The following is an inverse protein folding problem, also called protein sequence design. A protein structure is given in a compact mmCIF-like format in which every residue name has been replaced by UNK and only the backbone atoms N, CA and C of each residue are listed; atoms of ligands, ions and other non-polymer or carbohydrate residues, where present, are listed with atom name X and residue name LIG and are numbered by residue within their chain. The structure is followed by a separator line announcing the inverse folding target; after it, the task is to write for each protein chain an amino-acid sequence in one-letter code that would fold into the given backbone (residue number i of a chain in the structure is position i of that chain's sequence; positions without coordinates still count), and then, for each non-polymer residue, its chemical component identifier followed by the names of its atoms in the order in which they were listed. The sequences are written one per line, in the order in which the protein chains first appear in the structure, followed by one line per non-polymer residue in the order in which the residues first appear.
data_IF_804738116361
#
_entry.id   IF_804738116361
#
_cell.length_a   1.000
_cell.length_b   1.000
_cell.length_c   1.000
_cell.angle_alpha   90.00
_cell.angle_beta   90.00
_cell.angle_gamma   90.00
#
_symmetry.space_group_name_H-M   'P 1'
#
loop_
_entity.id
_entity.type
_entity.pdbx_description
1 polymer ?
#
# COMPACT_ATOMS: atom_id res chain seq x y z
N UNK A 1 -12.00 -22.13 31.38
CA UNK A 1 -10.38 -21.84 31.27
C UNK A 1 -10.17 -21.57 30.17
N UNK A 2 -10.38 -22.21 29.52
CA UNK A 2 -9.97 -21.96 27.61
C UNK A 2 -10.48 -20.59 27.32
N UNK A 3 -11.58 -20.20 28.33
CA UNK A 3 -12.42 -18.90 27.35
C UNK A 3 -11.62 -17.79 27.53
N UNK A 4 -10.85 -17.52 28.36
CA UNK A 4 -10.46 -16.06 29.24
C UNK A 4 -8.94 -15.99 27.78
N UNK A 5 -8.11 -17.39 27.51
CA UNK A 5 -7.43 -17.51 26.70
C UNK A 5 -7.76 -16.52 25.09
N UNK A 6 -8.87 -17.31 24.84
CA UNK A 6 -8.77 -17.32 23.11
C UNK A 6 -9.78 -15.73 23.29
N UNK A 7 -10.76 -14.92 24.34
CA UNK A 7 -10.74 -13.91 24.47
C UNK A 7 -10.07 -12.82 24.47
N UNK A 8 -8.50 -13.17 25.29
CA UNK A 8 -6.98 -12.32 25.43
C UNK A 8 -6.76 -12.28 23.83
N UNK A 9 -6.64 -13.31 23.25
CA UNK A 9 -6.10 -13.52 21.84
C UNK A 9 -7.00 -13.08 20.58
N UNK A 10 -8.44 -12.74 20.56
CA UNK A 10 -9.34 -11.90 19.68
C UNK A 10 -9.15 -10.36 20.33
N UNK A 11 -8.93 -9.88 21.37
CA UNK A 11 -8.83 -8.70 21.93
C UNK A 11 -7.21 -8.00 21.53
N UNK A 12 -6.37 -9.03 21.12
CA UNK A 12 -5.16 -8.61 20.53
C UNK A 12 -5.15 -8.44 19.15
N UNK A 13 -5.91 -9.59 18.54
CA UNK A 13 -5.88 -9.74 17.00
C UNK A 13 -6.83 -8.23 17.12
N UNK A 14 -7.62 -7.81 17.22
CA UNK A 14 -8.16 -7.01 16.94
C UNK A 14 -8.28 -5.56 17.24
N UNK A 15 -7.03 -5.27 17.98
CA UNK A 15 -6.57 -4.44 18.39
C UNK A 15 -5.04 -4.52 17.03
N UNK A 16 -4.36 -5.15 16.94
CA UNK A 16 -3.43 -5.34 15.71
C UNK A 16 -4.31 -4.70 14.48
N UNK A 17 -5.24 -5.21 13.84
CA UNK A 17 -6.23 -4.76 13.09
C UNK A 17 -6.58 -3.67 12.84
N UNK A 18 -6.98 -3.12 14.71
CA UNK A 18 -7.50 -1.60 14.58
C UNK A 18 -5.74 -0.42 14.36
N UNK A 19 -4.95 -0.83 14.43
CA UNK A 19 -3.29 -0.37 14.31
C UNK A 19 -3.06 -0.64 12.59
N UNK A 20 -3.19 -1.37 12.23
CA UNK A 20 -3.42 -1.64 10.49
C UNK A 20 -4.14 -0.67 10.16
N UNK A 21 -5.36 -0.95 10.40
CA UNK A 21 -6.19 0.25 9.86
C UNK A 21 -5.93 1.81 9.75
N UNK A 22 -5.38 2.22 10.84
CA UNK A 22 -5.26 3.29 10.90
C UNK A 22 -3.87 3.84 10.48
N UNK A 23 -3.06 2.94 10.25
CA UNK A 23 -1.47 2.91 9.24
C UNK A 23 -1.82 2.88 8.30
N UNK A 24 -3.17 1.95 7.36
CA UNK A 24 -3.37 2.11 6.48
C UNK A 24 -3.98 3.45 5.76
N UNK A 25 -5.01 3.94 6.94
CA UNK A 25 -5.96 4.89 6.22
C UNK A 25 -4.97 6.02 6.35
N UNK A 26 -3.96 6.15 6.42
CA UNK A 26 -2.73 7.55 6.51
C UNK A 26 -2.22 7.07 5.29
N UNK A 27 -1.44 6.12 5.03
CA UNK A 27 -0.98 5.78 3.86
C UNK A 27 -1.72 5.61 2.74
N UNK A 28 -2.35 5.37 2.81
CA UNK A 28 -3.62 5.58 1.84
C UNK A 28 -3.92 7.26 1.57
N UNK A 29 -4.23 7.76 2.20
CA UNK A 29 -4.29 9.37 1.66
C UNK A 29 -2.90 10.29 1.12
N UNK A 30 -1.87 9.37 1.63
CA UNK A 30 -0.70 9.92 1.32
C UNK A 30 -0.76 9.73 -0.11
N UNK A 31 -1.04 7.72 -0.29
CA UNK A 31 -0.66 7.27 -2.13
C UNK A 31 -1.81 8.16 -2.76
N UNK A 32 -2.70 8.56 -2.56
CA UNK A 32 -3.69 9.24 -3.18
C UNK A 32 -3.33 10.48 -3.44
N UNK A 33 -2.91 11.20 -3.17
CA UNK A 33 -2.02 12.28 -3.14
C UNK A 33 -0.78 12.54 -3.77
N UNK A 34 0.18 11.49 -3.95
CA UNK A 34 1.07 10.86 -5.04
C UNK A 34 0.05 11.07 -6.47
N UNK A 35 -0.21 9.95 -6.11
CA UNK A 35 -1.27 9.51 -7.81
C UNK A 35 -1.94 10.46 -8.10
N UNK A 36 -1.90 11.58 -7.30
CA UNK A 36 -2.82 13.11 -8.50
C UNK A 36 -2.15 13.48 -9.16
N UNK A 37 -0.74 13.30 -9.38
CA UNK A 37 0.18 14.37 -9.95
C UNK A 37 0.53 13.00 -11.22
N UNK A 38 0.16 12.19 -11.42
CA UNK A 38 0.46 11.22 -12.32
C UNK A 38 -0.32 11.76 -13.99
N UNK A 39 0.76 12.09 -14.79
CA UNK A 39 0.36 12.45 -15.59
C UNK A 39 0.40 11.60 -16.90
N UNK A 40 1.25 10.55 -17.21
CA UNK A 40 0.94 9.66 -18.36
C UNK A 40 0.45 8.11 -17.89
N UNK A 41 -0.45 7.68 -18.65
CA UNK A 41 -1.42 7.05 -18.07
C UNK A 41 -2.33 7.13 -17.74
N UNK A 42 -3.33 5.71 -17.45
CA UNK A 42 -4.39 6.39 -16.62
C UNK A 42 -5.00 4.98 -15.60
N UNK A 43 -5.40 5.13 -14.17
CA UNK A 43 -5.26 3.87 -13.70
C UNK A 43 -6.50 4.14 -12.76
N UNK A 44 -7.44 3.14 -12.72
CA UNK A 44 -7.82 2.83 -11.56
C UNK A 44 -7.62 1.83 -10.79
N UNK A 45 -7.51 2.34 -9.33
CA UNK A 45 -7.73 1.34 -8.07
C UNK A 45 -8.62 0.99 -7.28
N UNK A 46 -9.09 -0.23 -7.05
CA UNK A 46 -10.41 -0.14 -6.55
C UNK A 46 -9.69 -1.54 -5.47
N UNK A 47 -10.16 -1.28 -3.81
CA UNK A 47 -10.43 -1.39 -2.78
C UNK A 47 -11.72 -2.03 -2.07
N UNK A 48 -11.47 -2.75 -0.86
CA UNK A 48 -12.96 -3.13 -0.65
C UNK A 48 -14.12 -2.26 0.03
N UNK A 49 -13.50 -0.58 -0.07
CA UNK A 49 -14.01 0.43 0.53
C UNK A 49 -14.13 1.59 -0.51
N UNK A 50 -13.63 1.70 -1.81
CA UNK A 50 -14.07 2.56 -2.39
C UNK A 50 -12.47 1.93 -4.11
N UNK A 51 -13.56 2.75 -4.97
CA UNK A 51 -12.79 2.64 -5.94
C UNK A 51 -12.34 4.60 -6.75
N UNK A 52 -10.95 4.62 -7.44
CA UNK A 52 -10.52 5.53 -7.69
C UNK A 52 -9.64 5.70 -8.84
N UNK A 53 -9.60 7.52 -9.36
CA UNK A 53 -8.84 7.03 -10.93
C UNK A 53 -8.15 7.97 -10.91
N UNK A 54 -6.90 7.85 -11.40
CA UNK A 54 -6.00 8.68 -11.04
C UNK A 54 -5.06 8.64 -13.18
N UNK A 55 -4.39 9.71 -13.39
CA UNK A 55 -3.78 9.86 -14.83
C UNK A 55 -5.04 10.33 -15.67
N UNK A 56 -4.40 10.77 -16.90
CA UNK A 56 -5.17 10.68 -17.91
C UNK A 56 -6.24 10.04 -18.66
N UNK A 57 -7.82 10.37 -18.45
CA UNK A 57 -8.71 8.79 -18.99
C UNK A 57 -8.80 8.90 -20.57
N UNK A 58 -7.94 10.13 -21.53
CA UNK A 58 -7.33 9.68 -22.36
C UNK A 58 -6.46 8.96 -23.13
N UNK A 59 -5.48 8.44 -22.41
CA UNK A 59 -4.59 7.42 -22.46
C UNK A 59 -4.71 6.63 -22.75
N UNK A 60 -4.16 6.21 -23.58
CA UNK A 60 -4.04 4.57 -23.87
C UNK A 60 -3.62 3.00 -23.41
N UNK A 61 -2.54 4.04 -22.43
CA UNK A 61 -1.82 3.13 -21.27
C UNK A 61 -2.95 2.62 -20.20
N UNK A 62 -3.93 2.10 -19.70
CA UNK A 62 -4.80 2.13 -19.01
C UNK A 62 -4.37 0.90 -18.17
N UNK A 63 -4.91 0.89 -16.97
CA UNK A 63 -4.53 -0.46 -16.44
C UNK A 63 -5.66 -0.21 -15.43
N UNK A 64 -5.97 -1.48 -14.21
CA UNK A 64 -6.93 -1.61 -13.26
C UNK A 64 -6.49 -2.14 -12.66
N UNK A 65 -6.58 -2.13 -10.76
CA UNK A 65 -5.70 -2.68 -9.89
C UNK A 65 -6.48 -2.56 -8.81
N UNK A 66 -6.38 -4.58 -8.31
CA UNK A 66 -8.01 -4.17 -6.92
C UNK A 66 -6.36 -4.20 -6.03
N UNK A 67 -7.05 -4.40 -4.93
CA UNK A 67 -6.58 -3.82 -3.20
C UNK A 67 -7.26 -5.39 -2.62
N UNK A 68 -6.52 -5.82 -2.34
CA UNK A 68 -7.07 -7.36 -1.73
C UNK A 68 -7.03 -7.08 -0.43
N UNK A 69 -5.97 -6.45 0.28
CA UNK A 69 -5.59 -6.36 1.68
C UNK A 69 -5.23 -4.76 2.24
N UNK A 70 -5.50 -4.43 2.76
CA UNK A 70 -5.30 -2.89 3.29
C UNK A 70 -4.08 -3.05 3.77
N UNK A 71 -3.29 -3.82 4.22
CA UNK A 71 -1.51 -3.97 4.23
C UNK A 71 -0.83 -3.48 3.09
N UNK A 72 -1.46 -3.57 2.27
CA UNK A 72 -0.84 -2.48 0.53
C UNK A 72 -0.15 -2.24 1.15
N UNK A 73 -1.42 -1.14 1.67
CA UNK A 73 -0.95 0.60 1.73
C UNK A 73 0.17 0.58 2.99
N UNK A 74 0.16 -0.30 4.30
CA UNK A 74 1.09 -0.54 5.24
C UNK A 74 2.57 -0.80 4.63
N UNK A 75 2.84 -1.74 3.57
CA UNK A 75 3.80 -2.13 2.78
C UNK A 75 4.10 -0.90 1.94
N UNK A 76 3.32 -0.24 0.98
CA UNK A 76 3.71 0.63 0.08
C UNK A 76 4.11 1.81 0.87
N UNK A 77 3.53 2.17 1.96
CA UNK A 77 3.79 3.66 2.50
C UNK A 77 4.86 3.56 3.46
N UNK A 78 5.71 2.27 3.80
CA UNK A 78 6.54 2.05 4.62
C UNK A 78 7.85 1.56 3.74
N UNK A 79 7.93 1.01 2.58
CA UNK A 79 8.80 0.28 1.89
C UNK A 79 8.88 0.44 0.57
N UNK A 80 7.81 2.05 0.08
CA UNK A 80 7.78 2.11 -1.53
C UNK A 80 7.81 1.17 -2.93
N UNK A 81 8.96 1.20 -3.30
CA UNK A 81 8.46 0.50 -4.37
C UNK A 81 8.71 -1.17 -4.08
N UNK A 82 9.68 -1.58 -3.37
CA UNK A 82 9.83 -2.77 -3.03
C UNK A 82 8.85 -3.23 -1.70
N UNK A 83 7.79 -2.27 -1.12
CA UNK A 83 7.30 -2.62 -0.54
C UNK A 83 5.70 -3.20 -1.36
N UNK A 84 5.77 -2.11 -2.56
CA UNK A 84 4.65 -2.48 -3.82
C UNK A 84 4.99 -3.88 -4.03
N UNK A 85 6.05 -4.35 -4.47
CA UNK A 85 6.33 -5.58 -4.74
C UNK A 85 6.48 -6.81 -3.98
N UNK A 86 6.33 -6.40 -2.70
CA UNK A 86 6.30 -7.39 -1.74
C UNK A 86 4.97 -8.03 -1.45
N UNK A 87 4.22 -6.64 -1.48
CA UNK A 87 2.69 -7.04 -1.74
C UNK A 87 2.24 -7.57 -2.40
N UNK A 88 2.56 -7.56 -3.77
CA UNK A 88 2.51 -8.50 -5.09
C UNK A 88 2.84 -9.54 -4.51
N UNK A 89 3.42 -9.99 -4.20
CA UNK A 89 4.23 -11.52 -3.79
C UNK A 89 2.94 -12.19 -2.99
N UNK A 90 2.79 -11.33 -1.63
CA UNK A 90 1.85 -11.66 -0.64
C UNK A 90 0.45 -11.88 -0.92
N UNK A 91 0.03 -10.79 -2.36
CA UNK A 91 -1.58 -11.32 -3.08
C UNK A 91 -2.31 -10.34 -2.28
N UNK A 92 -1.71 -9.08 -1.87
CA UNK A 92 -2.46 -8.11 -1.39
C UNK A 92 -2.74 -7.35 -2.25
N UNK A 93 -2.67 -7.05 -3.89
CA UNK A 93 -2.86 -6.01 -4.61
C UNK A 93 -2.90 -7.20 -6.19
N UNK A 94 -3.37 -7.50 -7.19
CA UNK A 94 -3.25 -7.19 -8.45
C UNK A 94 -3.96 -6.76 -9.20
N UNK A 95 -3.36 -6.91 -10.52
CA UNK A 95 -3.94 -6.59 -11.95
C UNK A 95 -3.94 -6.60 -12.86
N UNK A 96 -4.88 -6.00 -14.04
CA UNK A 96 -5.97 -6.80 -15.17
C UNK A 96 -4.02 -6.73 -16.07
N UNK A 97 -3.34 -6.11 -16.25
CA UNK A 97 -2.45 -6.34 -17.23
C UNK A 97 -1.25 -5.27 -16.09
N UNK A 98 -0.38 -6.21 -15.40
CA UNK A 98 1.22 -6.21 -14.76
C UNK A 98 2.10 -5.84 -15.79
N UNK A 99 2.48 -5.86 -17.11
CA UNK A 99 3.10 -4.94 -17.95
C UNK A 99 2.77 -3.62 -18.45
N UNK A 100 1.85 -3.44 -18.53
CA UNK A 100 0.77 -2.39 -18.99
C UNK A 100 1.24 -1.20 -17.71
N UNK A 101 1.15 -1.81 -16.40
CA UNK A 101 0.99 -1.25 -14.81
C UNK A 101 2.36 -0.95 -15.28
N UNK A 102 3.25 -1.48 -15.04
CA UNK A 102 4.84 -1.34 -14.85
C UNK A 102 5.41 0.13 -15.96
N UNK A 103 4.92 -0.06 -17.53
CA UNK A 103 5.20 0.80 -18.54
C UNK A 103 4.29 2.05 -17.75
N UNK A 104 3.39 2.27 -17.05
CA UNK A 104 2.83 3.44 -16.45
C UNK A 104 3.68 4.01 -15.14
N UNK A 105 4.33 3.05 -14.82
CA UNK A 105 4.86 3.27 -13.55
C UNK A 105 6.91 4.03 -13.97
N UNK A 106 6.99 3.39 -14.86
CA UNK A 106 8.22 3.55 -15.71
C UNK A 106 8.11 5.37 -16.29
N UNK A 107 7.02 5.53 -17.20
CA UNK A 107 6.79 6.74 -17.36
C UNK A 107 6.42 8.50 -16.32
N UNK A 108 5.81 7.41 -15.61
CA UNK A 108 5.82 8.68 -14.56
C UNK A 108 6.77 8.62 -12.97
N UNK A 109 8.10 8.10 -13.50
CA UNK A 109 9.39 7.71 -12.33
C UNK A 109 9.51 8.92 -10.87
N UNK A 110 9.20 9.87 -11.60
CA UNK A 110 9.05 11.07 -10.23
C UNK A 110 8.04 10.89 -9.51
N UNK A 111 7.35 10.00 -9.52
CA UNK A 111 6.01 9.94 -7.98
C UNK A 111 6.87 8.29 -7.84
N UNK A 112 6.83 7.43 -8.30
CA UNK A 112 8.08 6.43 -7.75
C UNK A 112 8.85 6.73 -6.94
N UNK A 113 9.62 7.28 -7.17
CA UNK A 113 10.79 8.17 -6.54
C UNK A 113 10.16 8.70 -5.24
N UNK A 114 9.45 9.70 -5.60
CA UNK A 114 8.70 10.28 -4.33
C UNK A 114 8.14 9.52 -3.12
N UNK A 115 7.70 8.23 -3.51
CA UNK A 115 7.31 6.86 -2.54
C UNK A 115 8.38 6.74 -1.75
N UNK A 116 9.44 6.81 -2.10
CA UNK A 116 10.42 6.09 -1.71
C UNK A 116 11.22 6.85 -1.03
N UNK A 117 10.90 8.28 -1.05
CA UNK A 117 11.70 9.60 -0.39
C UNK A 117 10.23 10.20 0.77
N UNK A 118 9.33 10.39 0.43
CA UNK A 118 8.08 11.24 0.52
C UNK A 118 7.58 11.15 1.89
N UNK A 119 6.70 9.65 1.55
CA UNK A 119 5.52 9.30 3.03
C UNK A 119 6.22 8.59 4.11
N UNK A 120 7.67 8.15 3.68
CA UNK A 120 8.32 7.99 4.83
C UNK A 120 8.96 8.74 5.68
N UNK A 121 9.87 9.74 4.98
CA UNK A 121 10.29 10.78 5.78
C UNK A 121 9.10 11.33 6.64
N UNK A 122 8.06 11.38 6.57
CA UNK A 122 6.46 12.02 7.18
C UNK A 122 6.70 10.82 8.77
N UNK A 123 6.92 9.58 8.57
CA UNK A 123 6.55 8.90 9.36
C UNK A 123 7.95 7.88 9.61
N UNK A 124 9.12 8.29 9.71
CA UNK A 124 10.16 7.53 9.92
C UNK A 124 9.54 6.97 11.21
N UNK A 125 9.51 7.72 12.11
CA UNK A 125 9.34 7.03 13.84
C UNK A 125 8.86 6.14 13.60
N UNK A 126 7.38 5.60 12.60
CA UNK A 126 6.62 4.57 12.58
C UNK A 126 7.18 3.60 11.69
N UNK A 127 7.80 4.17 10.82
CA UNK A 127 8.73 3.03 9.94
C UNK A 127 10.00 1.97 10.90
N UNK A 128 10.68 2.99 11.69
CA UNK A 128 11.74 2.52 12.54
C UNK A 128 10.92 1.00 13.41
N UNK A 129 9.18 1.66 13.82
CA UNK A 129 8.96 0.46 14.74
C UNK A 129 8.28 -0.37 13.80
N UNK A 130 8.03 -0.79 12.49
CA UNK A 130 8.10 -1.72 11.71
C UNK A 130 8.98 -2.72 11.08
N UNK A 131 10.09 -1.62 10.85
CA UNK A 131 11.22 -2.42 10.73
C UNK A 131 11.97 -3.17 11.88
N UNK A 132 11.72 -2.60 13.23
CA UNK A 132 12.34 -3.27 14.11
C UNK A 132 11.32 -4.92 14.55
N UNK A 133 10.20 -4.46 14.17
CA UNK A 133 9.03 -5.60 14.33
C UNK A 133 9.77 -6.82 13.31
N UNK A 134 10.00 -6.16 12.29
CA UNK A 134 10.41 -7.59 10.80
C UNK A 134 11.62 -7.86 11.27
N UNK A 135 12.58 -7.06 11.70
CA UNK A 135 13.89 -7.94 11.86
C UNK A 135 13.17 -8.84 13.46
N UNK A 136 12.46 -8.70 14.02
CA UNK A 136 12.22 -9.33 15.24
C UNK A 136 11.98 -10.87 14.65
N UNK A 137 11.17 -10.85 13.72
CA UNK A 137 10.59 -11.97 13.22
C UNK A 137 11.68 -12.87 12.23
N UNK A 138 12.59 -12.64 12.03
CA UNK A 138 13.53 -13.39 10.49
C UNK A 138 14.48 -14.15 12.62
N UNK A 139 14.80 -14.22 13.29
CA UNK A 139 15.56 -15.20 13.85
C UNK A 139 14.86 -16.39 13.63
#
# INVERSE_FOLDING_TARGET
MGSTMQVDHLAEKLKKRGKVNFLASIFKNGLKKKLSHLKEGYRTIEDADEKFNFGNPQSNLRTNVIIHSQEFYVLTGSGGALGIAEAYILGYWTADDVVMLMRIILKNRSILLSLNNGITKLLSPINKLIHKSRQNTIK
#
